data_IF_184768864468
#
_entry.id   IF_184768864468
#
_cell.length_a   1.000
_cell.length_b   1.000
_cell.length_c   1.000
_cell.angle_alpha   90.00
_cell.angle_beta   90.00
_cell.angle_gamma   90.00
#
_symmetry.space_group_name_H-M   'P 1'
#
loop_
_entity.id
_entity.type
_entity.pdbx_description
1 polymer ?
#
# COMPACT_ATOMS: atom_id res chain seq x y z
N UNK A 1 7.83 -12.78 -2.79
CA UNK A 1 8.13 -14.45 -3.41
C UNK A 1 8.64 -15.21 -2.30
N UNK A 2 9.39 -14.97 -0.91
CA UNK A 2 9.51 -15.55 -0.02
C UNK A 2 8.69 -15.90 0.84
N UNK A 3 7.13 -15.54 0.83
CA UNK A 3 6.30 -15.93 2.02
C UNK A 3 5.51 -16.48 1.64
N UNK A 4 5.20 -16.77 -0.31
CA UNK A 4 4.42 -17.24 -0.72
C UNK A 4 3.78 -19.05 -0.45
N UNK A 5 5.43 -19.45 -0.49
CA UNK A 5 4.89 -21.01 -0.23
C UNK A 5 4.58 -21.36 0.89
N UNK A 6 5.44 -20.37 2.36
CA UNK A 6 4.60 -20.27 3.47
C UNK A 6 3.30 -20.32 3.65
N UNK A 7 2.50 -19.07 2.79
CA UNK A 7 0.83 -19.10 2.86
C UNK A 7 0.32 -20.31 2.25
N UNK A 8 1.00 -21.33 1.42
CA UNK A 8 0.34 -22.33 0.90
C UNK A 8 0.35 -23.69 1.73
N UNK A 9 1.48 -23.89 2.07
CA UNK A 9 1.64 -25.02 3.11
C UNK A 9 0.94 -24.34 4.22
N UNK A 10 0.47 -23.15 4.59
CA UNK A 10 -0.07 -22.86 5.88
C UNK A 10 -2.07 -23.15 5.62
N UNK A 11 -2.24 -22.60 3.84
CA UNK A 11 -3.51 -23.22 3.82
C UNK A 11 -3.64 -25.02 3.47
N UNK A 12 -2.87 -25.49 2.39
CA UNK A 12 -3.07 -27.33 2.71
C UNK A 12 -3.06 -27.47 3.92
N UNK A 13 -2.28 -27.25 4.87
CA UNK A 13 -2.55 -27.78 6.52
C UNK A 13 -3.94 -27.71 7.35
N UNK A 14 -4.62 -26.77 6.77
CA UNK A 14 -6.17 -26.26 7.15
C UNK A 14 -7.32 -26.65 6.39
N UNK A 15 -6.49 -27.46 5.40
CA UNK A 15 -7.62 -28.54 3.95
C UNK A 15 -8.37 -27.54 3.13
N UNK A 16 -7.13 -26.41 3.15
CA UNK A 16 -7.80 -25.24 1.76
C UNK A 16 -6.80 -25.59 0.92
N UNK A 17 -7.67 -25.38 -0.38
CA UNK A 17 -6.70 -25.32 -1.82
C UNK A 17 -6.48 -23.79 -2.05
N UNK A 18 -5.32 -23.81 -2.24
CA UNK A 18 -4.48 -22.86 -3.34
C UNK A 18 -3.74 -22.46 -4.14
N UNK A 19 -4.02 -21.49 -4.62
CA UNK A 19 -3.31 -21.38 -6.26
C UNK A 19 -2.35 -19.54 -6.20
N UNK A 20 -1.16 -19.56 -6.60
CA UNK A 20 -0.79 -18.27 -6.70
C UNK A 20 -1.70 -17.73 -7.85
N UNK A 21 -1.38 -16.37 -8.54
CA UNK A 21 -1.95 -15.26 -9.07
C UNK A 21 -0.83 -15.67 -10.73
N UNK A 22 0.65 -16.37 -10.51
CA UNK A 22 1.39 -16.92 -11.85
C UNK A 22 0.99 -18.18 -12.36
N UNK A 23 0.30 -18.86 -11.15
CA UNK A 23 0.31 -20.38 -11.72
C UNK A 23 -1.26 -20.75 -12.66
N UNK A 24 -2.34 -19.41 -12.17
CA UNK A 24 -3.83 -19.38 -12.56
C UNK A 24 -3.20 -19.06 -14.02
N UNK A 25 -1.92 -17.94 -14.12
CA UNK A 25 -2.01 -17.83 -15.99
C UNK A 25 -1.88 -19.12 -16.82
N UNK A 26 -0.74 -19.78 -16.24
CA UNK A 26 -0.42 -21.12 -17.23
C UNK A 26 -1.56 -22.04 -17.17
N UNK A 27 -2.79 -22.27 -16.04
CA UNK A 27 -3.26 -23.36 -16.06
C UNK A 27 -4.45 -22.71 -15.34
N UNK A 28 -5.97 -22.29 -16.44
CA UNK A 28 -7.11 -21.82 -15.81
C UNK A 28 -7.75 -22.11 -14.56
N UNK A 29 -8.10 -21.69 -13.57
CA UNK A 29 -8.39 -22.21 -12.43
C UNK A 29 -9.65 -22.81 -12.10
N UNK A 30 -9.49 -24.20 -11.74
CA UNK A 30 -11.18 -24.73 -11.22
C UNK A 30 -10.64 -24.71 -9.70
N UNK A 31 -11.64 -23.92 -9.23
CA UNK A 31 -12.37 -23.83 -7.91
C UNK A 31 -11.22 -23.90 -6.74
N UNK A 32 -10.36 -22.39 -6.55
CA UNK A 32 -9.58 -23.10 -5.37
C UNK A 32 -10.19 -22.23 -4.54
N UNK A 33 -9.73 -22.34 -2.86
CA UNK A 33 -10.56 -21.74 -2.02
C UNK A 33 -9.48 -20.42 -1.82
N UNK A 34 -8.56 -20.98 -1.60
CA UNK A 34 -7.29 -19.04 -1.69
C UNK A 34 -6.65 -18.66 -3.02
N UNK A 35 -6.76 -17.48 -3.58
CA UNK A 35 -5.80 -17.35 -4.65
C UNK A 35 -4.84 -16.33 -4.25
N UNK A 36 -3.34 -16.41 -4.18
CA UNK A 36 -2.17 -15.76 -3.61
C UNK A 36 -2.33 -14.70 -4.57
N UNK A 37 -2.31 -13.60 -4.79
CA UNK A 37 -1.31 -12.62 -5.80
C UNK A 37 0.08 -11.90 -5.45
N UNK A 38 1.05 -13.12 -6.46
CA UNK A 38 2.25 -12.88 -5.69
C UNK A 38 2.94 -11.80 -7.64
N UNK A 39 2.24 -11.23 -7.62
CA UNK A 39 2.61 -10.07 -8.86
C UNK A 39 2.31 -8.61 -8.54
N UNK A 40 2.82 -7.56 -8.99
CA UNK A 40 3.13 -6.43 -8.64
C UNK A 40 1.56 -5.42 -10.26
N UNK A 41 1.65 -4.97 -9.41
CA UNK A 41 0.70 -4.05 -10.03
C UNK A 41 -1.09 -4.11 -10.50
N UNK A 42 -0.99 -5.23 -10.15
CA UNK A 42 -2.76 -5.78 -10.38
C UNK A 42 -3.58 -5.74 -8.82
N UNK A 43 -3.05 -5.38 -7.85
CA UNK A 43 -3.67 -5.28 -6.39
C UNK A 43 -5.37 -4.78 -7.04
N UNK A 44 -5.37 -3.48 -7.69
CA UNK A 44 -6.45 -2.42 -7.77
C UNK A 44 -7.77 -3.24 -8.79
N UNK A 45 -7.01 -4.39 -9.70
CA UNK A 45 -8.21 -5.17 -10.38
C UNK A 45 -8.81 -6.46 -9.31
N UNK A 46 -7.47 -6.68 -8.36
CA UNK A 46 -8.20 -7.97 -7.20
C UNK A 46 -9.49 -6.82 -6.47
N UNK A 47 -8.90 -5.79 -6.04
CA UNK A 47 -10.03 -5.19 -5.55
C UNK A 47 -11.43 -5.03 -5.89
N UNK A 48 -11.59 -4.20 -7.57
CA UNK A 48 -12.45 -5.00 -8.38
C UNK A 48 -13.19 -5.96 -8.02
N UNK A 49 -12.79 -7.17 -8.08
CA UNK A 49 -13.99 -8.78 -7.54
C UNK A 49 -13.78 -9.17 -6.27
N UNK A 50 -13.18 -8.02 -5.34
CA UNK A 50 -13.68 -8.42 -3.79
C UNK A 50 -15.15 -7.62 -3.66
N UNK A 51 -15.55 -8.68 -2.36
CA UNK A 51 -16.82 -8.19 -1.56
C UNK A 51 -16.41 -7.66 -0.39
N UNK A 52 -15.83 -8.05 0.30
CA UNK A 52 -15.62 -7.49 1.53
C UNK A 52 -13.83 -7.41 1.50
N UNK A 53 -13.07 -6.44 2.23
CA UNK A 53 -12.08 -6.23 2.07
C UNK A 53 -10.90 -5.89 3.08
N UNK A 54 -10.81 -6.60 3.78
CA UNK A 54 -9.24 -6.40 4.93
C UNK A 54 -8.39 -5.94 4.52
N UNK A 55 -8.08 -4.77 5.47
CA UNK A 55 -6.89 -4.13 4.84
C UNK A 55 -5.62 -4.81 5.80
N UNK A 56 -4.90 -4.99 5.50
CA UNK A 56 -3.44 -6.16 5.94
C UNK A 56 -2.72 -4.66 7.32
N UNK A 57 -1.66 -5.13 7.95
CA UNK A 57 -0.88 -3.89 8.43
C UNK A 57 -1.48 -3.87 9.92
N UNK A 58 -3.01 -3.59 9.92
CA UNK A 58 -3.96 -2.70 10.88
C UNK A 58 -4.01 -3.67 12.10
N UNK A 59 -3.92 -5.04 12.21
CA UNK A 59 -4.20 -5.76 13.69
C UNK A 59 -3.01 -5.62 14.15
N UNK A 60 -1.98 -5.53 13.30
CA UNK A 60 -0.73 -5.23 14.71
C UNK A 60 0.03 -4.01 13.94
N UNK A 61 0.86 -3.72 15.17
CA UNK A 61 1.61 -2.08 14.96
C UNK A 61 2.64 -2.24 13.75
N UNK A 62 1.54 -1.75 12.86
CA UNK A 62 2.76 -1.22 11.19
C UNK A 62 1.89 -0.67 10.49
N UNK A 63 1.09 -0.08 11.31
CA UNK A 63 0.50 1.13 10.74
C UNK A 63 -0.76 1.21 9.53
N UNK A 64 -0.79 0.09 9.30
CA UNK A 64 -2.22 0.05 8.14
C UNK A 64 -1.54 -0.20 6.38
N UNK A 65 -2.50 -0.11 6.23
CA UNK A 65 -2.34 0.10 4.60
C UNK A 65 -2.73 1.19 3.57
N UNK A 66 -3.01 1.67 2.84
CA UNK A 66 -3.80 2.65 1.92
C UNK A 66 -5.14 1.89 1.46
N UNK A 67 -6.33 2.70 2.75
CA UNK A 67 -7.89 1.98 2.43
C UNK A 67 -8.60 3.05 1.20
N UNK A 68 -7.70 4.41 0.68
CA UNK A 68 -8.49 4.89 -0.33
C UNK A 68 -8.56 3.74 -2.10
N UNK A 69 -7.52 2.70 -2.12
CA UNK A 69 -7.26 1.56 -3.06
C UNK A 69 -8.87 1.59 -2.91
N UNK A 70 -8.98 0.25 -2.21
CA UNK A 70 -10.39 -0.67 -2.01
C UNK A 70 -11.12 0.04 -2.12
N UNK A 71 -11.41 1.84 -1.22
CA UNK A 71 -12.87 2.53 -1.39
C UNK A 71 -13.00 3.36 -2.73
N UNK A 72 -11.69 3.46 -3.59
CA UNK A 72 -12.28 3.88 -5.05
C UNK A 72 -12.53 2.88 -5.76
N UNK A 73 -13.11 1.45 -5.41
CA UNK A 73 -13.95 0.52 -6.20
C UNK A 73 -15.08 0.31 -5.50
N UNK A 74 -15.84 1.02 -4.12
CA UNK A 74 -16.95 0.90 -4.10
C UNK A 74 -16.75 -0.62 -2.81
N UNK A 75 -15.83 -0.51 -2.69
CA UNK A 75 -15.76 -1.62 -1.44
C UNK A 75 -16.05 -1.70 -0.11
N UNK A 76 -16.89 -2.55 0.59
CA UNK A 76 -17.00 -2.57 2.10
C UNK A 76 -15.76 -3.11 3.09
N UNK A 77 -14.78 -2.15 3.57
CA UNK A 77 -13.63 -2.25 4.16
C UNK A 77 -13.64 -2.61 5.60
N UNK A 78 -12.56 -3.43 6.35
CA UNK A 78 -12.70 -3.88 7.57
C UNK A 78 -10.98 -3.20 7.84
N UNK A 79 -10.86 -2.92 8.79
CA UNK A 79 -9.52 -2.30 9.21
C UNK A 79 -9.15 -3.11 10.44
N UNK A 80 -8.12 -3.14 11.24
CA UNK A 80 -7.53 -3.07 12.62
C UNK A 80 -7.50 -1.61 13.46
N UNK A 81 -7.22 -1.70 14.35
CA UNK A 81 -6.75 -0.25 15.37
C UNK A 81 -5.48 0.19 14.99
N UNK A 82 -4.62 -0.41 14.13
CA UNK A 82 -3.48 0.31 14.44
C UNK A 82 -3.28 1.21 12.28
N UNK A 83 -4.01 2.10 12.75
CA UNK A 83 -4.09 2.81 11.03
C UNK A 83 -3.64 4.26 10.79
N UNK A 84 -2.19 4.30 11.76
CA UNK A 84 -1.31 5.51 12.51
C UNK A 84 -0.87 6.19 10.78
N UNK A 85 -0.58 5.44 9.92
CA UNK A 85 0.09 5.68 8.82
C UNK A 85 -0.91 6.28 7.81
N UNK A 86 -2.40 5.84 7.97
CA UNK A 86 -3.65 6.80 7.38
C UNK A 86 -4.09 6.91 8.32
N UNK A 87 -3.94 7.66 9.42
CA UNK A 87 -5.04 8.41 10.53
C UNK A 87 -6.19 9.05 10.14
N UNK A 88 -5.53 10.28 9.13
CA UNK A 88 -7.11 11.05 8.88
C UNK A 88 -7.86 10.51 7.99
N UNK A 89 -7.48 9.76 7.23
CA UNK A 89 -7.90 9.21 6.07
C UNK A 89 -9.20 8.04 6.82
N UNK A 90 -8.62 7.33 7.68
CA UNK A 90 -9.42 6.21 8.76
C UNK A 90 -10.61 7.27 9.64
N UNK A 91 -9.74 8.15 10.23
CA UNK A 91 -11.22 9.08 10.76
C UNK A 91 -12.11 9.52 9.88
N UNK A 92 -11.99 10.08 8.89
CA UNK A 92 -12.88 10.28 7.69
C UNK A 92 -13.74 9.31 7.75
N UNK A 93 -13.01 8.53 7.45
CA UNK A 93 -14.00 6.92 7.10
C UNK A 93 -14.88 5.90 7.88
N UNK A 94 -14.27 6.19 8.87
CA UNK A 94 -15.14 5.85 10.58
C UNK A 94 -16.43 6.92 11.11
N UNK A 95 -15.88 8.42 10.91
CA UNK A 95 -16.80 9.60 10.99
C UNK A 95 -18.11 9.05 10.21
N UNK A 96 -18.46 7.88 9.06
CA UNK A 96 -19.24 8.05 7.68
C UNK A 96 -20.11 6.70 8.26
N UNK A 97 -19.07 5.72 8.55
CA UNK A 97 -19.90 4.47 8.95
C UNK A 97 -18.93 3.89 7.59
N UNK A 98 -18.39 4.21 7.08
CA UNK A 98 -17.70 4.15 5.22
C UNK A 98 -16.80 2.48 6.13
N UNK A 99 -16.19 2.35 6.87
CA UNK A 99 -15.11 1.69 7.54
C UNK A 99 -15.75 0.82 8.87
N UNK A 100 -15.38 -0.60 9.01
CA UNK A 100 -15.59 -1.59 10.23
C UNK A 100 -14.29 -1.50 10.73
N UNK A 101 -14.05 -1.21 12.10
CA UNK A 101 -12.81 -0.99 12.72
C UNK A 101 -12.96 -2.56 13.80
N UNK A 102 -11.59 -3.48 14.03
CA UNK A 102 -11.76 -4.53 14.67
C UNK A 102 -10.49 -4.60 15.23
N UNK A 103 -10.58 -5.20 16.58
CA UNK A 103 -9.44 -5.15 17.33
C UNK A 103 -9.13 -6.15 17.22
N UNK A 104 -9.20 -7.45 16.97
CA UNK A 104 -8.68 -8.54 16.92
C UNK A 104 -9.03 -9.68 15.97
N UNK A 105 -8.65 -10.86 15.77
CA UNK A 105 -8.97 -11.71 14.98
C UNK A 105 -10.39 -12.47 15.26
N UNK A 106 -11.26 -12.38 16.24
CA UNK A 106 -12.37 -12.84 16.52
C UNK A 106 -13.35 -11.58 16.22
N UNK A 107 -12.93 -10.38 16.45
CA UNK A 107 -13.79 -8.99 15.56
C UNK A 107 -14.14 -9.24 14.25
N UNK A 108 -12.83 -9.40 13.49
CA UNK A 108 -12.81 -9.75 12.05
C UNK A 108 -13.39 -10.89 11.23
N UNK A 109 -13.21 -12.04 11.82
CA UNK A 109 -14.24 -12.96 11.39
C UNK A 109 -15.96 -12.93 11.69
N UNK A 110 -16.07 -12.31 12.84
CA UNK A 110 -17.54 -11.83 13.13
C UNK A 110 -17.95 -10.27 11.99
N UNK A 111 -17.27 -9.49 11.95
CA UNK A 111 -17.57 -8.57 10.86
C UNK A 111 -17.69 -8.89 9.65
N UNK A 112 -16.54 -10.21 9.13
CA UNK A 112 -16.28 -10.19 7.75
C UNK A 112 -17.93 -10.98 7.44
N UNK A 113 -17.91 -11.87 8.56
CA UNK A 113 -19.31 -12.90 8.64
C UNK A 113 -20.94 -12.39 8.23
N UNK A 114 -20.66 -10.95 8.97
CA UNK A 114 -21.79 -9.97 9.37
C UNK A 114 -22.16 -9.05 7.59
N UNK A 115 -20.99 -8.57 7.39
CA UNK A 115 -20.97 -8.28 5.87
C UNK A 115 -21.57 -8.91 4.69
N UNK A 116 -21.05 -10.50 5.41
CA UNK A 116 -21.18 -11.24 3.64
C UNK A 116 -22.84 -11.70 3.77
N UNK A 117 -23.31 -11.59 5.07
CA UNK A 117 -24.81 -11.91 5.67
C UNK A 117 -25.49 -10.63 4.90
N UNK A 118 -25.29 -9.52 5.89
CA UNK A 118 -26.15 -8.49 5.57
C UNK A 118 -25.72 -7.46 4.23
N UNK A 119 -26.42 -8.18 3.19
CA UNK A 119 -25.65 -7.20 2.01
C UNK A 119 -26.37 -5.46 2.16
N UNK A 120 -27.68 -5.08 3.13
CA UNK A 120 -27.91 -4.31 2.94
C UNK A 120 -27.26 -3.27 3.44
N UNK A 121 -25.95 -3.76 4.43
CA UNK A 121 -25.68 -2.50 5.09
C UNK A 121 -23.95 -2.68 4.30
N UNK A 122 -23.47 -3.44 4.04
CA UNK A 122 -22.73 -4.11 3.00
C UNK A 122 -22.50 -2.92 1.45
N UNK A 123 -23.16 -2.92 0.86
CA UNK A 123 -24.26 -2.01 -0.46
C UNK A 123 -23.99 -0.72 0.21
N UNK A 124 -24.53 -0.81 1.39
CA UNK A 124 -24.70 1.23 2.06
C UNK A 124 -23.02 1.27 2.43
N UNK A 125 -22.54 0.46 3.10
CA UNK A 125 -21.13 0.93 3.04
C UNK A 125 -20.15 1.32 1.74
N UNK A 126 -20.16 0.29 0.83
CA UNK A 126 -19.81 0.66 -1.02
C UNK A 126 -19.93 2.01 -1.73
N UNK A 127 -21.45 1.98 -1.71
CA UNK A 127 -22.02 3.37 -1.90
C UNK A 127 -21.18 4.71 -0.97
N UNK A 128 -21.21 4.45 0.48
CA UNK A 128 -20.56 5.45 1.11
C UNK A 128 -19.17 5.74 0.81
N UNK A 129 -18.12 4.58 0.71
CA UNK A 129 -16.84 4.90 0.23
C UNK A 129 -16.52 5.31 -0.82
N UNK A 130 -17.47 5.12 -1.90
CA UNK A 130 -17.43 5.82 -3.13
C UNK A 130 -17.86 7.39 -3.05
N UNK A 131 -18.90 7.78 -2.41
CA UNK A 131 -19.13 8.96 -1.92
C UNK A 131 -18.08 9.76 -1.48
N UNK A 132 -17.69 9.37 -0.42
CA UNK A 132 -16.07 9.93 0.39
C UNK A 132 -15.13 9.94 -0.88
N UNK A 133 -14.84 9.53 -1.94
CA UNK A 133 -13.81 9.13 -2.80
C UNK A 133 -13.99 10.12 -3.79
N UNK A 134 -15.04 10.15 -4.27
CA UNK A 134 -15.84 11.15 -5.05
C UNK A 134 -15.48 12.74 -4.69
N UNK A 135 -16.13 13.28 -3.42
CA UNK A 135 -15.77 14.57 -2.58
C UNK A 135 -14.73 14.79 -2.53
N UNK A 136 -13.71 13.91 -2.53
CA UNK A 136 -11.96 14.61 -1.92
C UNK A 136 -11.62 14.27 -3.52
N UNK A 137 -12.16 13.90 -4.44
CA UNK A 137 -11.46 14.04 -5.74
C UNK A 137 -10.96 15.34 -6.52
N UNK A 138 -9.97 15.67 -7.31
CA UNK A 138 -9.16 17.03 -7.13
C UNK A 138 -8.67 17.47 -6.52
N UNK A 139 -8.13 16.37 -5.90
CA UNK A 139 -7.25 17.42 -4.71
C UNK A 139 -5.61 17.89 -5.26
N UNK A 140 -5.11 16.61 -6.15
CA UNK A 140 -4.07 17.30 -7.09
C UNK A 140 -4.36 18.70 -8.05
N UNK A 141 -6.00 18.98 -8.30
CA UNK A 141 -6.05 20.00 -9.73
C UNK A 141 -5.91 21.45 -8.11
N UNK A 142 -6.56 20.96 -7.41
CA UNK A 142 -6.45 21.61 -6.12
C UNK A 142 -5.22 22.76 -5.84
N UNK A 143 -4.41 22.18 -5.01
CA UNK A 143 -2.99 22.00 -5.06
C UNK A 143 -2.13 22.66 -6.47
N UNK A 144 -2.51 22.05 -7.71
CA UNK A 144 -1.65 22.91 -8.64
C UNK A 144 -2.84 24.48 -8.88
N UNK A 145 -4.01 24.38 -8.63
CA UNK A 145 -4.35 25.85 -9.05
C UNK A 145 -3.98 26.85 -7.88
N UNK A 146 -3.84 26.30 -6.69
CA UNK A 146 -2.88 26.94 -5.62
C UNK A 146 -1.53 27.63 -5.52
N UNK A 147 -0.85 26.29 -6.03
CA UNK A 147 0.95 26.59 -6.47
C UNK A 147 0.78 27.89 -7.78
N UNK A 148 -0.15 27.36 -9.08
CA UNK A 148 -0.35 28.90 -10.09
C UNK A 148 -0.26 29.99 -9.29
N UNK A 149 -1.84 29.75 -8.43
CA UNK A 149 -1.82 31.44 -7.80
C UNK A 149 -0.78 31.57 -7.28
N UNK A 150 0.18 31.03 -6.30
CA UNK A 150 1.46 31.50 -5.39
C UNK A 150 2.76 32.23 -6.72
N UNK A 151 2.57 31.26 -7.41
CA UNK A 151 3.80 31.31 -8.58
C UNK A 151 3.36 32.48 -8.88
N UNK A 152 2.17 32.95 -9.70
CA UNK A 152 1.66 34.76 -10.25
C UNK A 152 1.69 35.59 -9.41
N UNK A 153 1.47 35.10 -7.49
CA UNK A 153 2.53 36.40 -6.95
C UNK A 153 3.24 36.69 -6.54
N UNK A 154 4.54 35.93 -6.56
CA UNK A 154 6.07 36.21 -7.27
C UNK A 154 6.47 36.76 -8.69
N UNK A 155 7.44 38.16 -8.27
CA UNK A 155 7.85 38.79 -9.29
C UNK A 155 8.42 38.40 -10.65
N UNK A 156 7.86 38.70 -11.68
CA UNK A 156 7.94 37.89 -13.00
C UNK A 156 10.03 37.43 -12.86
N UNK A 157 10.85 37.90 -12.25
CA UNK A 157 12.49 37.39 -12.39
C UNK A 157 12.94 36.36 -11.58
N UNK A 158 11.79 35.81 -10.05
CA UNK A 158 11.77 35.09 -9.30
C UNK A 158 11.24 33.87 -10.28
N UNK A 159 10.39 33.92 -11.22
CA UNK A 159 9.43 33.20 -11.66
C UNK A 159 10.39 32.49 -12.54
N UNK A 160 11.18 33.16 -13.51
CA UNK A 160 11.80 32.43 -15.08
C UNK A 160 13.03 31.65 -13.91
N UNK A 161 14.01 32.38 -12.85
CA UNK A 161 14.62 31.43 -12.13
C UNK A 161 14.53 29.87 -11.48
N UNK A 162 13.03 30.28 -10.79
CA UNK A 162 12.31 28.70 -9.98
C UNK A 162 12.17 28.24 -11.03
N UNK A 163 11.69 28.47 -11.99
CA UNK A 163 11.69 27.69 -13.13
C UNK A 163 12.43 26.79 -13.91
N UNK A 164 13.43 27.28 -14.13
CA UNK A 164 14.94 27.12 -14.89
C UNK A 164 15.71 26.24 -13.78
N UNK A 165 15.38 26.62 -12.56
CA UNK A 165 16.06 25.40 -11.47
C UNK A 165 15.18 24.20 -11.32
N UNK A 166 13.97 24.21 -11.44
CA UNK A 166 13.17 23.04 -11.01
C UNK A 166 13.23 22.25 -12.67
N UNK A 167 13.07 22.62 -14.01
CA UNK A 167 13.18 22.22 -15.18
C UNK A 167 15.05 21.62 -15.01
N UNK A 168 15.82 22.05 -14.57
CA UNK A 168 17.24 21.68 -14.44
C UNK A 168 17.05 20.84 -13.08
N UNK A 169 16.85 20.72 -12.23
CA UNK A 169 16.25 19.89 -11.23
C UNK A 169 15.71 18.51 -11.77
N UNK A 170 14.39 18.87 -11.92
CA UNK A 170 13.91 17.83 -13.00
C UNK A 170 14.71 16.83 -13.77
N UNK A 171 15.22 17.60 -14.71
CA UNK A 171 15.98 16.90 -15.87
C UNK A 171 17.29 16.17 -15.90
N UNK A 172 17.80 17.06 -14.27
CA UNK A 172 18.90 16.20 -13.67
C UNK A 172 18.90 15.33 -12.83
N UNK A 173 17.76 14.75 -12.46
CA UNK A 173 17.05 13.67 -11.35
C UNK A 173 16.68 12.91 -12.32
N UNK A 174 15.87 13.10 -13.54
CA UNK A 174 15.80 12.21 -14.55
C UNK A 174 17.13 11.42 -15.33
N UNK A 175 17.61 12.23 -15.45
CA UNK A 175 19.35 11.94 -16.05
C UNK A 175 19.88 10.70 -14.83
N UNK A 176 20.10 11.24 -13.35
CA UNK A 176 20.39 10.30 -12.86
C UNK A 176 19.59 9.17 -12.40
N UNK A 177 18.72 8.88 -12.69
CA UNK A 177 17.88 7.70 -12.22
C UNK A 177 18.18 6.92 -13.86
N UNK A 178 18.31 7.59 -14.85
CA UNK A 178 18.18 6.68 -16.47
C UNK A 178 19.56 6.65 -16.79
N UNK A 179 20.78 7.32 -16.50
CA UNK A 179 21.73 7.60 -17.08
C UNK A 179 22.60 6.10 -16.43
N UNK A 180 23.39 4.77 -17.45
CA UNK A 180 24.14 3.96 -17.17
C UNK A 180 25.34 4.76 -16.96
N UNK A 181 25.69 5.81 -17.24
CA UNK A 181 27.29 6.76 -17.36
C UNK A 181 26.84 8.22 -17.15
N UNK A 182 27.47 8.55 -15.69
CA UNK A 182 26.96 10.01 -15.43
C UNK A 182 28.04 10.80 -16.48
N UNK A 183 27.68 11.94 -16.52
CA UNK A 183 28.90 12.94 -17.27
C UNK A 183 28.59 13.98 -16.82
N UNK A 184 29.99 14.37 -16.09
CA UNK A 184 30.65 15.50 -15.08
C UNK A 184 30.83 15.19 -13.63
N UNK A 185 31.49 15.54 -13.20
CA UNK A 185 32.27 15.70 -11.68
C UNK A 185 31.36 15.41 -10.77
N UNK A 186 30.13 16.59 -11.11
CA UNK A 186 28.90 16.96 -9.41
C UNK A 186 28.20 15.48 -9.55
N UNK A 187 27.92 14.75 -11.11
CA UNK A 187 26.84 14.04 -11.12
C UNK A 187 27.98 12.64 -10.56
N UNK A 188 28.88 12.85 -11.20
CA UNK A 188 29.27 11.36 -10.76
C UNK A 188 29.89 11.29 -8.81
N UNK A 189 29.99 12.18 -7.92
CA UNK A 189 29.95 12.76 -6.79
C UNK A 189 28.85 12.18 -6.02
N UNK A 190 27.36 12.81 -6.70
CA UNK A 190 26.65 12.33 -6.09
C UNK A 190 25.94 10.89 -6.63
N UNK A 191 26.13 10.63 -7.64
CA UNK A 191 26.08 9.07 -8.08
C UNK A 191 26.41 7.66 -6.81
N UNK A 192 27.99 8.00 -7.07
CA UNK A 192 28.81 7.73 -5.33
C UNK A 192 28.10 7.85 -4.89
N UNK A 193 28.10 9.42 -4.05
CA UNK A 193 27.56 9.10 -2.85
C UNK A 193 25.73 8.07 -2.43
N UNK A 194 25.01 8.40 -3.52
CA UNK A 194 23.85 7.65 -3.23
C UNK A 194 24.36 6.11 -3.42
N UNK A 195 25.32 5.57 -4.07
CA UNK A 195 25.38 4.44 -3.89
C UNK A 195 26.12 3.71 -2.48
N UNK A 196 26.91 4.81 -1.86
CA UNK A 196 27.21 5.13 -0.55
C UNK A 196 26.14 5.12 0.43
N UNK A 197 25.29 5.58 0.33
CA UNK A 197 24.14 5.61 1.00
C UNK A 197 23.13 4.04 1.27
N UNK A 198 23.04 3.29 -0.36
CA UNK A 198 22.39 2.41 -0.54
C UNK A 198 23.41 1.15 0.42
N UNK A 199 24.69 1.17 0.21
CA UNK A 199 25.30 0.06 1.06
C UNK A 199 25.60 0.20 2.51
N UNK A 200 25.39 1.65 2.46
CA UNK A 200 25.53 1.51 4.06
C UNK A 200 24.00 0.66 4.44
N UNK A 201 22.70 1.43 4.09
CA UNK A 201 21.70 0.42 4.22
C UNK A 201 21.27 -0.44 3.62
N UNK A 202 21.90 -1.12 3.24
CA UNK A 202 22.49 -2.55 2.97
C UNK A 202 22.89 -3.59 3.68
N UNK A 203 24.09 -2.95 4.40
CA UNK A 203 24.83 -3.17 5.27
C UNK A 203 23.73 -3.23 6.61
N UNK A 204 23.02 -2.15 7.06
CA UNK A 204 22.59 -2.22 8.21
C UNK A 204 20.77 -3.05 8.13
N UNK A 205 20.91 -3.17 7.04
CA UNK A 205 19.73 -4.05 6.79
C UNK A 205 20.50 -5.91 7.18
N UNK A 206 21.50 -5.92 6.41
CA UNK A 206 22.18 -7.40 7.14
C UNK A 206 22.32 -7.61 8.06
N UNK A 207 22.51 -6.49 8.97
CA UNK A 207 23.11 -6.54 10.70
C UNK A 207 21.49 -6.76 11.41
N UNK A 208 20.65 -6.02 11.26
CA UNK A 208 18.78 -6.17 11.79
C UNK A 208 18.79 -7.86 11.25
N UNK A 209 19.01 -8.53 9.88
CA UNK A 209 18.60 -9.25 9.74
C UNK A 209 19.62 -10.67 10.44
N UNK A 210 20.83 -10.44 10.60
CA UNK A 210 21.83 -11.10 11.24
C UNK A 210 21.29 -11.01 12.99
N UNK A 211 21.12 -10.13 13.67
CA UNK A 211 19.87 -10.01 14.81
C UNK A 211 18.85 -10.77 15.16
N UNK A 212 17.95 -11.01 13.79
CA UNK A 212 17.08 -11.77 14.03
C UNK A 212 17.73 -13.68 13.47
N UNK A 213 18.55 -13.54 12.96
CA UNK A 213 19.39 -15.05 13.11
C UNK A 213 19.75 -15.28 14.09
N UNK A 214 20.62 -14.67 14.92
CA UNK A 214 21.44 -14.99 16.32
C UNK A 214 20.21 -14.43 17.37
N UNK A 215 18.81 -15.10 17.21
CA UNK A 215 18.41 -14.60 18.65
C UNK A 215 18.29 -13.53 19.07
N UNK A 216 19.37 -12.29 19.10
CA UNK A 216 18.73 -10.83 19.60
C UNK A 216 17.56 -10.46 19.36
N UNK A 217 17.02 -10.69 18.50
CA UNK A 217 15.52 -9.84 18.27
C UNK A 217 14.88 -11.51 18.15
N UNK A 218 13.87 -11.43 19.11
CA UNK A 218 12.94 -12.41 19.26
C UNK A 218 11.72 -12.00 18.04
N UNK A 219 11.28 -12.90 16.98
CA UNK A 219 10.26 -12.97 16.37
C UNK A 219 9.45 -13.35 17.39
N UNK A 220 7.89 -12.43 17.52
CA UNK A 220 6.60 -12.99 17.82
C UNK A 220 6.52 -14.17 17.39
N UNK A 221 5.85 -15.02 17.62
CA UNK A 221 5.09 -15.80 16.61
C UNK A 221 3.58 -15.20 16.92
N UNK A 222 3.04 -15.15 15.72
CA UNK A 222 1.56 -14.57 15.78
C UNK A 222 0.49 -15.41 15.57
N UNK A 223 -0.11 -16.29 16.52
CA UNK A 223 -0.89 -17.44 16.23
C UNK A 223 -2.22 -16.84 15.29
N UNK A 224 -2.57 -15.48 14.50
CA UNK A 224 -3.05 -15.41 13.51
C UNK A 224 -2.50 -15.29 12.25
N UNK A 225 -3.75 -16.08 11.08
CA UNK A 225 -3.34 -15.97 10.09
C UNK A 225 -3.86 -14.51 9.48
N UNK A 226 -2.58 -13.95 8.78
CA UNK A 226 -2.90 -12.76 7.99
C UNK A 226 -2.73 -12.55 6.60
N UNK A 227 -3.60 -13.10 5.93
CA UNK A 227 -3.57 -12.74 4.64
C UNK A 227 -2.96 -11.45 3.96
N UNK A 228 -1.74 -11.22 4.05
CA UNK A 228 -1.59 -9.81 3.62
C UNK A 228 -1.17 -9.66 1.87
N UNK A 229 -2.41 -9.18 1.48
CA UNK A 229 -2.27 -8.72 0.16
C UNK A 229 -1.48 -7.33 0.39
N UNK A 230 -0.30 -7.11 -0.41
CA UNK A 230 0.43 -5.93 -0.36
C UNK A 230 1.71 -6.75 -1.33
#
# INVERSE_FOLDING_TARGET
>A
VLRTGTIQDMCQQRGFTSATRTQLQEKPAQGHDVVLLNTIGELGKVYSIGDVIFVGGSLIPHGGHNILEPAAHGKAIIVGPNMFNFKDTHILFSNRKAVVTVKDQEELVKAASELFVNVAERRRMEQETLKICEENRGAARRTAVILHDLLNRCEAKDKIKAIDKLENFQTYFMQLIHCKEPKGLGLKAMVAFLHGCAYIYGFLLNIKLSCYKSGLFTKKKLSCYVISLG
#
